data_IF_056476796471
#
_entry.id   IF_056476796471
#
_cell.length_a   1.000
_cell.length_b   1.000
_cell.length_c   1.000
_cell.angle_alpha   90.00
_cell.angle_beta   90.00
_cell.angle_gamma   90.00
#
_symmetry.space_group_name_H-M   'P 1'
#
loop_
_entity.id
_entity.type
_entity.pdbx_description
1 polymer ?
#
# COMPACT_ATOMS: atom_id res chain seq x y z
N UNK A 1 0.76 20.31 -8.20
CA UNK A 1 -0.30 18.49 -8.62
C UNK A 1 -0.77 18.37 -7.37
N UNK A 2 -2.08 17.54 -6.92
CA UNK A 2 -2.28 17.10 -5.72
C UNK A 2 -1.64 15.54 -5.91
N UNK A 3 -0.86 14.67 -4.76
CA UNK A 3 -0.28 13.54 -4.69
C UNK A 3 -1.13 12.31 -5.31
N UNK A 4 -0.65 11.53 -6.39
CA UNK A 4 -1.41 10.75 -6.36
C UNK A 4 -1.23 9.64 -5.20
N UNK A 5 -2.62 8.83 -5.04
CA UNK A 5 -2.83 8.49 -4.22
C UNK A 5 -2.71 6.66 -4.30
N UNK A 6 -1.76 6.34 -3.72
CA UNK A 6 -1.72 4.59 -3.71
C UNK A 6 -1.83 3.90 -3.07
N UNK A 7 -2.38 2.66 -3.39
CA UNK A 7 -2.89 2.04 -2.15
C UNK A 7 -2.13 0.54 -2.68
N UNK A 8 -0.73 -0.18 -2.19
CA UNK A 8 -0.24 -1.45 -2.03
C UNK A 8 -0.86 -2.17 -1.25
N UNK A 9 -0.60 -3.85 -1.81
CA UNK A 9 -0.86 -4.79 -0.85
C UNK A 9 0.18 -4.67 0.16
N UNK A 10 0.43 -5.95 1.04
CA UNK A 10 1.41 -6.30 1.74
C UNK A 10 2.80 -7.19 1.19
N UNK A 11 2.41 -7.62 -0.10
CA UNK A 11 3.42 -8.11 -0.63
C UNK A 11 4.78 -7.09 -1.56
N UNK A 12 3.87 -5.63 -1.79
CA UNK A 12 4.81 -4.75 -2.13
C UNK A 12 5.84 -4.46 -0.84
N UNK A 13 5.54 -4.36 0.80
CA UNK A 13 6.36 -3.91 1.20
C UNK A 13 7.09 -5.09 2.17
N UNK A 14 6.66 -5.94 1.58
CA UNK A 14 7.23 -7.61 1.72
C UNK A 14 8.52 -7.75 1.49
N UNK A 15 8.47 -7.46 -0.33
CA UNK A 15 9.04 -7.96 -0.62
C UNK A 15 10.82 -6.76 -0.38
N UNK A 16 10.37 -5.46 -0.83
CA UNK A 16 11.62 -4.45 -0.40
C UNK A 16 12.16 -4.94 1.02
N UNK A 17 11.33 -5.31 2.30
CA UNK A 17 12.24 -6.04 3.67
C UNK A 17 12.81 -6.77 3.33
N UNK A 18 12.25 -8.21 2.71
CA UNK A 18 12.72 -9.38 3.52
C UNK A 18 13.86 -9.77 1.39
N UNK A 19 13.43 -9.64 0.74
CA UNK A 19 13.73 -10.07 -0.95
C UNK A 19 14.73 -8.94 -1.50
N UNK A 20 14.41 -7.78 -1.66
CA UNK A 20 15.40 -6.31 -1.97
C UNK A 20 15.93 -6.29 -1.00
N UNK A 21 15.39 -6.30 -0.08
CA UNK A 21 16.17 -5.96 1.33
C UNK A 21 17.15 -4.05 0.89
N UNK A 22 15.77 -3.24 0.88
CA UNK A 22 15.91 -2.37 0.89
C UNK A 22 15.19 -1.00 1.05
N UNK A 23 14.92 -1.28 2.51
CA UNK A 23 13.82 -0.39 3.61
C UNK A 23 14.24 1.05 3.30
N UNK A 24 15.74 1.48 2.94
CA UNK A 24 15.96 2.83 2.45
C UNK A 24 15.36 3.57 1.05
N UNK A 25 14.90 2.47 0.32
CA UNK A 25 14.47 2.56 -0.68
C UNK A 25 13.15 2.79 -0.65
N UNK A 26 12.54 1.79 0.09
CA UNK A 26 10.94 1.82 0.76
C UNK A 26 10.78 3.22 1.25
N UNK A 27 11.51 3.49 1.96
CA UNK A 27 11.49 4.79 3.02
C UNK A 27 11.10 5.88 2.62
N UNK A 28 12.23 5.87 1.51
CA UNK A 28 12.04 7.43 0.04
C UNK A 28 10.64 7.43 -0.83
N UNK A 29 10.30 6.28 -0.79
CA UNK A 29 9.04 6.46 -1.55
C UNK A 29 7.55 6.31 -1.06
N UNK A 30 7.81 5.84 -0.20
CA UNK A 30 6.56 6.67 1.37
C UNK A 30 6.46 7.93 1.62
N UNK A 31 7.48 8.65 1.92
CA UNK A 31 7.81 9.68 1.82
C UNK A 31 7.79 10.64 0.87
N UNK A 32 7.72 10.29 -0.10
CA UNK A 32 7.86 11.18 -1.68
C UNK A 32 6.54 11.82 -1.79
N UNK A 33 6.74 13.41 -1.62
CA UNK A 33 6.06 14.17 -2.03
C UNK A 33 4.86 13.88 -3.42
N UNK A 34 5.42 13.45 -4.24
CA UNK A 34 4.31 13.22 -5.63
C UNK A 34 3.35 11.54 -5.28
N UNK A 35 3.73 10.59 -3.85
CA UNK A 35 2.81 9.58 -3.58
C UNK A 35 2.24 9.84 -1.91
N UNK A 36 0.83 9.66 -2.67
CA UNK A 36 0.25 9.41 -0.60
C UNK A 36 -0.46 8.25 -0.75
N UNK A 37 0.95 7.67 -0.32
CA UNK A 37 0.65 6.04 0.36
C UNK A 37 -0.46 5.81 1.51
N UNK A 38 -1.62 4.69 1.51
CA UNK A 38 -2.68 4.37 1.66
C UNK A 38 -2.33 3.11 2.61
N UNK A 39 -2.51 3.04 3.51
CA UNK A 39 -1.89 1.16 4.12
C UNK A 39 -3.31 1.28 4.94
N UNK A 40 -3.65 -0.17 4.31
CA UNK A 40 -5.06 -0.77 5.29
C UNK A 40 -4.21 -1.10 7.02
N UNK A 41 -5.23 -1.69 7.50
CA UNK A 41 -5.14 -2.01 8.94
C UNK A 41 -4.74 -3.57 9.05
N UNK A 42 -5.53 -4.04 7.95
CA UNK A 42 -4.88 -5.40 7.69
C UNK A 42 -3.28 -5.83 7.11
N UNK A 43 -3.00 -4.77 6.30
CA UNK A 43 -1.64 -4.73 5.43
C UNK A 43 -0.57 -4.44 6.51
N UNK A 44 -0.96 -3.42 7.52
CA UNK A 44 0.04 -3.63 8.52
C UNK A 44 0.09 -4.13 9.43
N UNK A 45 -1.10 -5.23 9.57
CA UNK A 45 -0.89 -6.51 10.30
C UNK A 45 0.64 -7.30 9.85
N UNK A 46 -0.27 -7.62 8.67
CA UNK A 46 0.57 -8.34 7.35
C UNK A 46 2.50 -8.24 7.75
N UNK A 47 2.58 -6.88 7.24
CA UNK A 47 3.93 -6.06 7.46
C UNK A 47 4.23 -6.28 8.80
N UNK A 48 3.89 -6.11 9.91
CA UNK A 48 4.53 -5.88 11.44
C UNK A 48 4.67 -7.52 11.88
N UNK A 49 4.04 -8.76 11.20
CA UNK A 49 4.34 -9.41 11.58
C UNK A 49 5.59 -10.09 11.49
N UNK A 50 6.47 -9.06 10.58
CA UNK A 50 8.26 -9.55 10.22
C UNK A 50 9.05 -8.76 10.68
N UNK A 51 10.30 -8.85 11.25
CA UNK A 51 11.19 -8.21 11.87
C UNK A 51 10.95 -7.43 11.04
N UNK A 52 11.05 -5.61 11.49
CA UNK A 52 10.74 -4.32 10.50
C UNK A 52 11.64 -3.29 11.12
N UNK A 53 12.60 -2.70 10.53
CA UNK A 53 13.60 -1.55 11.39
C UNK A 53 12.52 -0.62 11.95
N UNK A 54 12.67 -0.29 13.12
CA UNK A 54 11.70 0.91 14.03
C UNK A 54 10.98 2.26 13.21
N UNK A 55 12.51 2.74 12.59
CA UNK A 55 12.24 3.86 11.51
C UNK A 55 10.97 3.86 10.74
N UNK A 56 11.11 2.26 9.71
CA UNK A 56 9.96 1.82 8.91
C UNK A 56 8.59 2.02 9.60
N UNK A 57 8.26 1.49 10.59
CA UNK A 57 7.64 1.32 11.16
C UNK A 57 6.45 2.73 11.64
N UNK A 58 7.69 3.88 12.24
CA UNK A 58 7.03 5.01 12.48
C UNK A 58 6.43 5.68 11.60
N UNK A 59 6.92 5.25 10.08
CA UNK A 59 6.78 6.51 8.94
C UNK A 59 5.48 5.33 8.20
N UNK A 60 5.22 3.85 8.53
CA UNK A 60 4.16 3.08 7.94
C UNK A 60 3.00 3.82 8.47
N UNK A 61 3.38 3.90 9.86
CA UNK A 61 2.21 4.10 10.76
C UNK A 61 1.59 5.69 10.58
N UNK A 62 2.56 6.07 9.67
CA UNK A 62 1.78 7.64 9.48
C UNK A 62 0.50 7.68 8.25
N UNK A 63 1.36 6.36 7.27
CA UNK A 63 0.15 6.37 6.53
C UNK A 63 -0.61 5.66 6.40
N UNK A 64 -1.45 5.15 7.59
CA UNK A 64 -2.44 4.08 8.06
C UNK A 64 -3.71 4.82 7.78
N UNK A 65 -4.42 4.16 7.48
CA UNK A 65 -5.37 4.71 7.32
C UNK A 65 -7.20 3.69 7.24
N UNK A 66 -7.93 3.62 8.22
CA UNK A 66 -9.28 2.79 8.41
C UNK A 66 -9.66 2.93 7.33
N UNK A 67 -9.55 1.77 6.42
CA UNK A 67 -10.43 1.39 5.34
C UNK A 67 -11.17 0.08 4.93
N UNK A 68 -11.93 0.08 4.50
CA UNK A 68 -12.16 -1.18 4.00
C UNK A 68 -11.32 -2.07 2.61
N UNK A 69 -10.34 -2.47 3.44
CA UNK A 69 -9.44 -2.88 2.15
C UNK A 69 -10.12 -3.93 1.05
N UNK A 70 -11.45 -4.66 1.40
CA UNK A 70 -11.78 -5.42 0.74
C UNK A 70 -12.54 -3.82 -0.52
N UNK A 71 -13.57 -3.12 -0.16
CA UNK A 71 -13.34 -2.21 -0.46
C UNK A 71 -13.60 -1.50 -1.70
N UNK A 72 -12.11 -1.23 -1.32
CA UNK A 72 -11.37 -1.05 -2.60
C UNK A 72 -10.50 -2.30 -3.86
N UNK A 73 -10.96 -3.63 -3.08
CA UNK A 73 -10.60 -4.56 -4.13
C UNK A 73 -12.12 -4.72 -4.53
N UNK A 74 -13.04 -3.84 -4.60
CA UNK A 74 -13.49 -3.85 -5.60
C UNK A 74 -13.68 -2.59 -6.98
N UNK A 75 -12.41 -1.64 -6.72
CA UNK A 75 -11.92 -0.66 -7.48
C UNK A 75 -10.79 -1.83 -8.67
N UNK A 76 -10.54 -2.97 -8.38
CA UNK A 76 -9.65 -3.89 -8.53
C UNK A 76 -10.82 -4.98 -9.71
N UNK A 77 -12.74 -4.72 -9.36
CA UNK A 77 -12.75 -5.88 -9.67
C UNK A 77 -13.38 -5.93 -11.42
N UNK A 78 -12.98 -5.09 -12.08
CA UNK A 78 -12.66 -4.35 -13.24
C UNK A 78 -11.82 -5.70 -14.12
N UNK A 79 -10.64 -5.61 -13.42
CA UNK A 79 -9.17 -6.79 -13.63
C UNK A 79 -9.28 -8.15 -13.04
N UNK A 80 -9.95 -8.48 -12.03
CA UNK A 80 -10.10 -9.42 -10.92
C UNK A 80 -11.40 -9.84 -10.16
N UNK A 81 -11.79 -10.75 -10.26
CA UNK A 81 -12.94 -11.35 -9.50
C UNK A 81 -13.13 -11.28 -8.20
N UNK A 82 -13.92 -10.99 -7.29
CA UNK A 82 -13.45 -10.86 -5.65
C UNK A 82 -12.80 -11.98 -5.32
N UNK A 83 -12.78 -13.57 -6.02
CA UNK A 83 -12.00 -14.58 -5.10
C UNK A 83 -10.76 -14.76 -5.71
N UNK A 84 -10.05 -13.63 -6.35
CA UNK A 84 -8.81 -13.78 -6.90
C UNK A 84 -8.10 -12.75 -5.95
N UNK A 85 -8.58 -11.88 -5.54
CA UNK A 85 -8.06 -10.24 -4.74
C UNK A 85 -8.08 -10.71 -3.58
N UNK A 86 -8.69 -12.05 -2.84
CA UNK A 86 -8.61 -13.24 -1.67
C UNK A 86 -7.51 -14.16 -1.70
N UNK A 87 -6.85 -14.15 -2.65
CA UNK A 87 -5.73 -15.14 -3.23
C UNK A 87 -4.86 -13.99 -2.83
N UNK A 88 -4.78 -13.18 -2.56
CA UNK A 88 -3.30 -12.29 -2.14
C UNK A 88 -2.19 -11.53 -3.31
N UNK A 89 -2.29 -12.14 -4.16
CA UNK A 89 -1.84 -11.28 -6.09
C UNK A 89 -2.01 -10.37 -6.80
N UNK A 90 -2.43 -9.72 -5.76
CA UNK A 90 -2.74 -8.18 -7.24
C UNK A 90 -2.15 -7.19 -6.70
N UNK A 91 -1.35 -6.57 -7.43
CA UNK A 91 -0.68 -5.16 -6.89
C UNK A 91 -1.79 -4.42 -7.97
N UNK A 92 -2.33 -3.12 -7.69
CA UNK A 92 -3.15 -2.33 -8.05
C UNK A 92 -2.87 -0.83 -7.52
N UNK A 93 -2.32 0.03 -9.01
CA UNK A 93 -2.50 1.45 -9.01
C UNK A 93 -3.90 2.10 -9.58
N UNK A 94 -4.20 2.69 -8.32
CA UNK A 94 -5.28 4.10 -8.63
C UNK A 94 -4.86 5.30 -9.00
N UNK A 95 -5.19 5.31 -10.25
CA UNK A 95 -5.06 7.27 -10.34
C UNK A 95 -6.53 7.96 -10.38
N UNK A 96 -6.16 8.87 -8.95
CA UNK A 96 -7.79 9.28 -8.93
C UNK A 96 -7.47 10.97 -9.75
N UNK A 97 -7.69 11.13 -11.12
CA UNK A 97 -7.75 11.92 -11.79
C UNK A 97 -9.49 12.98 -10.96
N UNK A 98 -8.74 14.45 -10.58
CA UNK A 98 -9.74 15.16 -10.02
C UNK A 98 -10.71 15.46 -11.48
N UNK A 99 -11.61 15.47 -11.14
CA UNK A 99 -12.86 16.20 -11.47
C UNK A 99 -12.85 17.28 -11.16
N UNK A 100 -12.48 18.25 -11.52
CA UNK A 100 -13.02 19.52 -11.49
C UNK A 100 -14.18 19.65 -11.74
N UNK A 101 -14.91 20.76 -10.46
CA UNK A 101 -16.21 20.81 -10.68
C UNK A 101 -16.56 22.45 -11.03
#
# INVERSE_FOLDING_TARGET
>A
MPPTRVVSDSSFYICFLDDINRTDALLRLLTCEWYGFVVGTVIRQEVTAKECPAEFLETLDTHVESFEYYSYGELLRPFFGTTEVRKGESEAVVSIGGTSA
#
